data_IF_718128727625
#
_entry.id   IF_718128727625
#
_cell.length_a   1.000
_cell.length_b   1.000
_cell.length_c   1.000
_cell.angle_alpha   90.00
_cell.angle_beta   90.00
_cell.angle_gamma   90.00
#
_symmetry.space_group_name_H-M   'P 1'
#
loop_
_entity.id
_entity.type
_entity.pdbx_description
1 polymer ?
#
# COMPACT_ATOMS: atom_id res chain seq x y z
N UNK A 1 -16.28 22.63 28.24
CA UNK A 1 -16.10 23.12 26.44
C UNK A 1 -16.59 21.75 26.06
N UNK A 2 -17.29 21.99 24.95
CA UNK A 2 -17.67 20.57 24.18
C UNK A 2 -16.27 19.69 23.33
N UNK A 3 -16.39 19.04 23.59
CA UNK A 3 -15.09 18.29 23.56
C UNK A 3 -15.72 17.84 21.41
N UNK A 4 -14.37 18.26 20.89
CA UNK A 4 -14.66 18.67 19.43
C UNK A 4 -14.32 17.14 19.00
N UNK A 5 -14.38 16.29 18.84
CA UNK A 5 -13.84 14.77 18.13
C UNK A 5 -14.36 14.70 16.73
N UNK A 6 -12.84 14.02 16.30
CA UNK A 6 -12.59 13.94 14.58
C UNK A 6 -12.46 12.44 14.63
N UNK A 7 -13.08 11.72 13.94
CA UNK A 7 -12.55 10.57 13.20
C UNK A 7 -12.11 10.56 12.12
N UNK A 8 -10.92 10.19 12.28
CA UNK A 8 -9.85 10.07 11.43
C UNK A 8 -9.82 9.13 10.38
N UNK A 9 -10.15 8.43 9.52
CA UNK A 9 -10.08 6.96 8.61
C UNK A 9 -8.80 6.51 7.97
N UNK A 10 -7.69 7.08 8.79
CA UNK A 10 -6.31 6.44 8.40
C UNK A 10 -5.95 5.88 9.46
N UNK A 11 -4.80 4.63 9.14
CA UNK A 11 -3.98 4.56 10.31
C UNK A 11 -2.73 5.50 10.78
N UNK A 12 -2.67 5.55 12.07
CA UNK A 12 -2.28 6.12 12.82
C UNK A 12 -0.66 6.08 12.46
N UNK A 13 0.61 6.85 12.70
CA UNK A 13 1.35 6.83 12.52
C UNK A 13 2.33 6.62 13.90
N UNK A 14 2.83 5.94 14.04
CA UNK A 14 3.77 5.54 15.95
C UNK A 14 4.17 7.25 16.46
N UNK A 15 3.53 6.93 17.82
CA UNK A 15 3.39 7.91 18.81
C UNK A 15 4.62 9.36 18.30
N UNK A 16 3.86 10.05 18.34
CA UNK A 16 4.69 11.78 18.46
C UNK A 16 5.41 11.98 16.67
N UNK A 17 5.15 11.16 15.71
CA UNK A 17 5.42 10.87 14.27
C UNK A 17 4.38 11.42 13.98
N UNK A 18 2.97 11.47 13.82
CA UNK A 18 1.66 11.64 13.00
C UNK A 18 1.30 13.52 13.26
N UNK A 19 1.56 14.48 12.34
CA UNK A 19 1.23 15.70 12.41
C UNK A 19 -0.36 15.65 11.85
N UNK A 20 -1.04 14.69 11.66
CA UNK A 20 -1.93 15.15 12.06
C UNK A 20 -3.02 15.09 13.26
N UNK A 21 -2.46 13.84 14.16
CA UNK A 21 -3.04 13.89 15.57
C UNK A 21 -2.15 15.35 16.29
N UNK A 22 -1.51 15.59 15.82
CA UNK A 22 -0.41 16.98 16.89
C UNK A 22 -1.41 17.85 16.57
N UNK A 23 -1.26 18.40 14.98
CA UNK A 23 -2.34 19.75 14.33
C UNK A 23 -3.60 19.89 15.51
N UNK A 24 -4.29 18.68 15.49
CA UNK A 24 -5.78 18.39 16.23
C UNK A 24 -5.46 18.79 17.20
N UNK A 25 -5.14 18.45 17.85
CA UNK A 25 -4.46 18.26 19.10
C UNK A 25 -4.29 20.15 19.83
N UNK A 26 -3.45 20.38 18.51
CA UNK A 26 -2.75 21.94 19.32
C UNK A 26 -4.27 22.72 18.71
N UNK A 27 -5.03 22.59 18.22
CA UNK A 27 -6.45 23.05 17.59
C UNK A 27 -7.62 22.65 18.29
N UNK A 28 -7.42 22.22 19.38
CA UNK A 28 -8.49 21.97 20.66
C UNK A 28 -9.20 21.05 19.95
N UNK A 29 -9.25 19.89 19.20
CA UNK A 29 -9.60 18.69 18.94
C UNK A 29 -9.34 17.36 19.22
N UNK A 30 -10.12 16.34 19.74
CA UNK A 30 -9.88 14.93 19.83
C UNK A 30 -9.92 13.94 18.55
N UNK A 31 -8.77 13.95 18.54
CA UNK A 31 -8.25 12.67 17.17
C UNK A 31 -8.59 11.55 17.86
N UNK A 32 -9.52 10.08 17.05
CA UNK A 32 -10.08 9.27 16.86
C UNK A 32 -9.30 8.46 15.58
N UNK A 33 -8.13 7.98 15.68
CA UNK A 33 -8.06 7.08 14.19
C UNK A 33 -8.19 5.52 14.30
N UNK A 34 -9.65 5.81 12.83
CA UNK A 34 -10.18 4.61 12.53
C UNK A 34 -9.08 3.65 11.08
N UNK A 35 -8.65 2.89 11.63
CA UNK A 35 -7.40 2.09 10.38
C UNK A 35 -8.73 1.45 9.30
N UNK A 36 -8.92 1.93 8.27
CA UNK A 36 -10.04 1.73 7.22
C UNK A 36 -9.56 0.23 6.19
N UNK A 37 -8.10 0.30 6.08
CA UNK A 37 -7.28 -0.37 5.09
C UNK A 37 -6.21 -1.30 5.27
N UNK A 38 -6.13 -2.38 5.24
CA UNK A 38 -5.30 -3.68 5.18
C UNK A 38 -4.60 -4.22 3.61
N UNK A 39 -3.81 -4.97 4.11
CA UNK A 39 -3.56 -5.90 3.04
C UNK A 39 -3.19 -7.19 3.38
N UNK A 40 -3.58 -7.85 2.33
CA UNK A 40 -3.62 -9.47 1.97
C UNK A 40 -2.11 -10.11 1.37
N UNK A 41 -1.99 -11.25 1.43
CA UNK A 41 -0.77 -11.77 0.77
C UNK A 41 -1.60 -12.84 -0.19
N UNK A 42 -0.84 -12.45 -1.28
CA UNK A 42 -1.97 -13.18 -3.01
C UNK A 42 -0.91 -14.14 -3.51
N UNK A 43 -1.27 -15.21 -3.54
CA UNK A 43 -0.47 -16.27 -4.87
C UNK A 43 1.03 -16.53 -4.12
N UNK A 44 0.58 -16.73 -3.06
CA UNK A 44 1.53 -17.82 -2.76
C UNK A 44 2.07 -19.27 -2.68
N UNK A 45 0.90 -19.85 -2.82
CA UNK A 45 0.79 -20.97 -3.72
C UNK A 45 1.36 -21.11 -5.22
N UNK A 46 1.56 -20.01 -6.24
CA UNK A 46 1.74 -19.96 -7.29
C UNK A 46 3.27 -20.07 -6.97
N UNK A 47 3.57 -19.16 -6.20
CA UNK A 47 4.64 -18.40 -6.07
C UNK A 47 5.78 -19.62 -5.04
N UNK A 48 5.22 -19.99 -4.04
CA UNK A 48 5.63 -21.36 -3.80
C UNK A 48 6.69 -22.87 -4.58
N UNK A 49 5.51 -23.21 -5.47
CA UNK A 49 5.62 -23.67 -6.95
C UNK A 49 6.80 -23.15 -7.27
N UNK A 50 6.60 -22.05 -8.31
CA UNK A 50 7.73 -21.07 -8.16
C UNK A 50 9.08 -21.72 -8.14
N UNK A 51 9.23 -21.36 -6.43
CA UNK A 51 10.01 -21.11 -5.48
C UNK A 51 10.91 -22.44 -5.92
N UNK A 52 10.00 -23.90 -5.46
CA UNK A 52 10.32 -24.78 -4.96
C UNK A 52 11.09 -25.38 -7.12
N UNK A 53 10.30 -25.04 -7.66
CA UNK A 53 11.07 -25.32 -9.69
C UNK A 53 12.16 -24.65 -9.59
N UNK A 54 12.81 -23.76 -9.22
CA UNK A 54 13.59 -22.67 -9.26
C UNK A 54 13.88 -21.94 -10.59
N UNK A 55 14.58 -21.32 -11.12
CA UNK A 55 14.84 -20.15 -11.58
C UNK A 55 14.91 -20.95 -13.56
N UNK A 56 16.04 -21.51 -13.34
CA UNK A 56 16.00 -22.67 -14.67
C UNK A 56 14.71 -23.14 -15.17
N UNK A 57 13.91 -24.06 -14.35
CA UNK A 57 13.33 -24.79 -15.07
C UNK A 57 12.18 -23.86 -15.16
N UNK A 58 11.56 -22.76 -14.39
CA UNK A 58 10.71 -21.52 -14.53
C UNK A 58 10.77 -20.28 -15.92
N UNK A 59 12.54 -20.65 -16.30
CA UNK A 59 12.94 -19.30 -17.51
C UNK A 59 12.82 -18.30 -16.38
N UNK A 60 13.39 -18.14 -15.35
CA UNK A 60 13.37 -16.89 -14.62
C UNK A 60 14.64 -16.49 -14.35
N UNK A 61 15.07 -15.22 -14.99
CA UNK A 61 16.25 -14.32 -15.20
C UNK A 61 16.24 -13.20 -14.22
N UNK A 62 15.71 -13.15 -13.63
CA UNK A 62 15.55 -11.99 -12.57
C UNK A 62 14.59 -11.84 -11.58
N UNK A 63 14.41 -11.05 -10.74
CA UNK A 63 13.27 -10.54 -9.93
C UNK A 63 13.00 -9.35 -9.82
N UNK A 64 11.86 -8.54 -10.17
CA UNK A 64 11.72 -7.65 -9.50
C UNK A 64 10.72 -7.26 -8.00
N UNK A 65 10.83 -6.57 -7.27
CA UNK A 65 10.63 -6.29 -5.85
C UNK A 65 10.23 -4.56 -6.26
N UNK A 66 8.73 -4.10 -5.69
CA UNK A 66 8.84 -2.74 -5.60
C UNK A 66 7.88 -2.61 -4.18
N UNK A 67 8.12 -3.25 -3.56
CA UNK A 67 7.45 -2.80 -2.41
C UNK A 67 7.83 -4.57 -1.22
N UNK A 68 7.36 -3.74 0.19
CA UNK A 68 8.11 -4.65 1.84
C UNK A 68 6.79 -5.70 1.36
N UNK A 69 5.57 -5.61 0.91
CA UNK A 69 4.74 -6.26 0.67
C UNK A 69 4.61 -7.70 0.19
N UNK A 70 5.95 -6.98 -1.11
CA UNK A 70 6.50 -8.24 -2.35
C UNK A 70 7.27 -9.39 -0.97
N UNK A 71 8.06 -8.96 -0.41
CA UNK A 71 9.06 -9.29 0.55
C UNK A 71 8.19 -10.62 1.70
N UNK A 72 7.01 -10.20 1.83
CA UNK A 72 6.66 -10.91 3.10
C UNK A 72 6.10 -12.03 2.29
N UNK A 73 4.99 -11.84 1.36
CA UNK A 73 4.38 -12.72 0.29
C UNK A 73 5.73 -13.60 0.16
N UNK A 74 6.84 -13.20 -0.13
CA UNK A 74 8.12 -14.25 -1.02
C UNK A 74 8.69 -14.90 0.03
N UNK A 75 8.40 -14.47 1.49
CA UNK A 75 8.92 -15.23 2.77
C UNK A 75 8.15 -16.03 3.13
N UNK A 76 6.63 -15.38 2.68
CA UNK A 76 5.86 -16.57 3.37
C UNK A 76 5.63 -17.81 2.64
N UNK A 77 5.64 -17.73 1.13
CA UNK A 77 6.27 -18.74 0.07
C UNK A 77 7.27 -19.68 1.01
N UNK A 78 8.59 -18.69 1.21
CA UNK A 78 9.82 -19.54 1.17
C UNK A 78 9.60 -20.75 2.65
N UNK A 79 8.63 -19.74 3.39
CA UNK A 79 8.19 -20.61 4.60
C UNK A 79 7.42 -22.16 4.94
N UNK A 80 6.67 -21.86 3.98
CA UNK A 80 5.53 -22.72 2.84
C UNK A 80 6.29 -23.97 2.61
N UNK A 81 7.54 -24.05 2.47
CA UNK A 81 8.70 -24.91 1.72
C UNK A 81 9.56 -25.38 2.67
N UNK A 82 9.34 -26.51 3.39
CA UNK A 82 9.77 -27.54 4.08
C UNK A 82 11.32 -27.55 4.19
N UNK A 83 11.66 -27.90 3.13
CA UNK A 83 13.45 -27.64 2.78
C UNK A 83 13.75 -27.25 1.11
N UNK A 84 14.12 -26.29 0.57
CA UNK A 84 14.71 -25.87 -0.73
C UNK A 84 15.90 -26.52 -0.92
N UNK A 85 15.79 -27.21 -2.04
CA UNK A 85 17.13 -28.14 -2.33
C UNK A 85 17.95 -27.54 -2.79
N UNK A 86 19.52 -27.65 -2.30
CA UNK A 86 20.52 -26.46 -2.54
C UNK A 86 21.13 -26.15 -3.70
N UNK A 87 21.02 -26.64 -4.85
CA UNK A 87 20.79 -26.59 -6.85
C UNK A 87 20.10 -25.42 -6.56
N UNK A 88 18.80 -26.00 -6.48
CA UNK A 88 18.08 -24.60 -6.59
C UNK A 88 18.10 -23.53 -5.71
N UNK A 89 18.55 -23.50 -4.15
CA UNK A 89 18.94 -22.23 -3.62
C UNK A 89 19.98 -21.62 -4.10
N UNK A 90 20.72 -22.29 -4.85
CA UNK A 90 22.30 -21.96 -5.31
C UNK A 90 21.52 -20.99 -6.58
N UNK A 91 20.84 -21.35 -7.51
CA UNK A 91 19.77 -20.55 -8.71
C UNK A 91 19.19 -19.53 -7.90
N UNK A 92 18.21 -18.98 -7.12
CA UNK A 92 17.93 -17.85 -6.65
C UNK A 92 18.76 -17.26 -5.66
N UNK A 93 20.00 -17.13 -4.90
CA UNK A 93 20.98 -17.10 -4.54
C UNK A 93 21.71 -15.63 -5.49
N UNK A 94 22.03 -16.71 -6.94
CA UNK A 94 22.60 -15.90 -7.85
C UNK A 94 21.59 -15.17 -8.93
N UNK A 95 20.74 -15.13 -8.71
CA UNK A 95 19.16 -14.35 -9.53
C UNK A 95 19.81 -12.64 -9.11
N UNK A 96 19.63 -11.79 -10.23
CA UNK A 96 20.01 -10.63 -10.22
C UNK A 96 18.56 -10.26 -9.51
N UNK A 97 18.40 -9.20 -8.93
CA UNK A 97 17.51 -8.70 -8.10
C UNK A 97 17.10 -7.30 -8.13
N UNK A 98 15.55 -6.59 -8.60
CA UNK A 98 15.78 -5.03 -8.95
C UNK A 98 14.65 -4.57 -7.83
N UNK A 99 15.26 -3.72 -7.23
CA UNK A 99 14.34 -3.42 -6.24
C UNK A 99 14.36 -1.91 -5.72
N UNK A 100 12.62 -1.37 -5.80
CA UNK A 100 12.71 -0.53 -5.26
C UNK A 100 12.52 0.05 -4.05
N UNK A 101 13.58 1.11 -2.90
CA UNK A 101 13.03 1.64 -2.02
C UNK A 101 14.05 0.35 -0.74
N UNK A 102 14.81 1.27 -0.02
CA UNK A 102 15.98 0.94 0.74
C UNK A 102 15.07 -0.24 1.93
N UNK A 103 13.87 0.25 2.51
CA UNK A 103 13.28 -1.11 3.16
C UNK A 103 12.81 -2.25 2.74
N UNK A 104 12.53 -2.40 1.35
CA UNK A 104 12.42 -3.56 0.67
C UNK A 104 13.70 -4.17 0.77
N UNK A 105 14.82 -3.98 0.08
CA UNK A 105 16.40 -4.32 0.23
C UNK A 105 16.45 -5.01 2.05
N UNK A 106 16.66 -3.81 2.68
CA UNK A 106 16.54 -4.50 3.72
C UNK A 106 15.35 -5.29 4.44
N UNK A 107 14.17 -5.54 4.16
CA UNK A 107 13.67 -6.82 4.51
C UNK A 107 14.00 -8.17 3.78
N UNK A 108 13.86 -7.90 2.44
CA UNK A 108 14.82 -8.88 1.52
C UNK A 108 16.02 -9.41 1.79
N UNK A 109 17.24 -8.87 2.78
CA UNK A 109 17.92 -9.49 2.54
C UNK A 109 18.17 -10.11 4.27
N UNK A 110 16.75 -10.20 5.24
CA UNK A 110 16.75 -11.31 5.54
C UNK A 110 15.88 -12.48 5.69
N UNK A 111 15.69 -12.39 4.12
CA UNK A 111 15.05 -13.99 3.66
C UNK A 111 16.31 -14.73 3.54
N UNK A 112 15.94 -16.02 4.25
CA UNK A 112 16.63 -17.13 3.98
C UNK A 112 17.25 -17.61 2.36
N UNK A 113 16.46 -17.30 1.30
CA UNK A 113 17.01 -17.75 -0.14
C UNK A 113 17.45 -16.63 -0.62
N UNK A 114 17.34 -15.13 -0.09
CA UNK A 114 18.08 -14.27 -0.81
C UNK A 114 19.10 -13.71 -0.07
N UNK A 115 20.31 -14.14 -0.18
CA UNK A 115 21.57 -13.18 0.26
C UNK A 115 21.67 -12.30 -1.04
N UNK A 116 22.49 -11.08 -0.27
CA UNK A 116 23.32 -10.02 -0.87
C UNK A 116 24.57 -10.07 -1.25
N UNK A 117 24.81 -11.11 -2.20
CA UNK A 117 25.95 -11.53 -2.57
C UNK A 117 26.14 -11.61 -4.52
N UNK A 118 25.42 -11.23 -4.98
CA UNK A 118 25.34 -11.10 -6.38
C UNK A 118 25.43 -10.29 -7.36
N UNK A 119 24.00 -10.08 -7.26
CA UNK A 119 23.35 -8.90 -8.59
C UNK A 119 22.08 -8.12 -7.87
N UNK A 120 21.76 -6.88 -6.51
CA UNK A 120 21.15 -6.54 -6.54
C UNK A 120 21.42 -4.98 -7.10
N UNK A 121 20.29 -4.61 -7.71
CA UNK A 121 19.91 -3.17 -7.84
C UNK A 121 19.10 -2.32 -7.30
N UNK A 122 19.54 -1.72 -6.37
CA UNK A 122 18.12 -0.58 -5.65
C UNK A 122 18.58 0.94 -6.09
N UNK A 123 16.68 1.44 -6.25
CA UNK A 123 16.97 2.77 -6.41
C UNK A 123 15.83 2.82 -5.67
N UNK A 124 15.53 4.28 -5.22
CA UNK A 124 14.55 4.84 -4.27
C UNK A 124 13.07 4.96 -4.47
N UNK A 125 13.59 5.17 -6.06
CA UNK A 125 11.40 5.01 -6.51
C UNK A 125 11.64 4.30 -8.11
N UNK A 126 10.83 3.74 -8.56
CA UNK A 126 10.48 3.03 -9.98
C UNK A 126 11.43 3.61 -11.33
N UNK A 127 11.10 4.88 -11.50
CA UNK A 127 11.90 5.75 -11.87
C UNK A 127 13.22 5.91 -12.34
N UNK A 128 13.45 5.50 -11.36
CA UNK A 128 15.24 5.43 -11.16
C UNK A 128 15.57 4.35 -11.10
N UNK A 129 15.15 3.08 -10.97
CA UNK A 129 15.45 2.07 -10.79
C UNK A 129 15.47 1.33 -12.26
N UNK A 130 14.84 1.86 -13.40
CA UNK A 130 14.61 1.55 -14.80
C UNK A 130 15.81 1.47 -15.90
N UNK A 131 16.38 2.17 -15.41
CA UNK A 131 17.51 2.47 -16.38
C UNK A 131 18.99 1.80 -15.79
N UNK A 132 19.37 1.49 -14.98
CA UNK A 132 19.89 1.03 -14.29
C UNK A 132 19.58 -0.75 -14.45
N UNK A 133 18.33 -0.82 -14.31
CA UNK A 133 17.99 -2.62 -14.13
C UNK A 133 17.95 -2.83 -15.96
N UNK A 134 17.58 -2.06 -16.63
CA UNK A 134 17.52 -2.39 -18.28
C UNK A 134 19.35 -2.67 -19.19
N UNK A 135 19.95 -1.39 -18.08
CA UNK A 135 21.81 -1.82 -18.39
C UNK A 135 22.18 -2.80 -18.30
N UNK A 136 21.81 -3.28 -16.94
CA UNK A 136 22.37 -4.42 -16.50
C UNK A 136 21.62 -5.83 -17.38
N UNK A 137 20.40 -6.00 -17.27
CA UNK A 137 19.95 -6.93 -17.97
C UNK A 137 20.30 -7.37 -19.41
N UNK A 138 20.83 -5.88 -20.52
CA UNK A 138 21.26 -5.93 -21.82
C UNK A 138 22.94 -6.22 -21.56
N UNK A 139 23.31 -5.87 -20.43
CA UNK A 139 24.91 -6.63 -20.72
C UNK A 139 25.08 -8.48 -20.34
N UNK A 140 24.01 -8.75 -19.80
CA UNK A 140 24.00 -10.21 -19.15
C UNK A 140 23.09 -11.15 -20.02
N UNK A 141 22.58 -10.39 -21.44
CA UNK A 141 21.61 -11.23 -21.66
C UNK A 141 22.39 -12.51 -22.77
N UNK A 142 22.96 -12.97 -21.80
CA UNK A 142 23.25 -14.36 -22.50
C UNK A 142 22.42 -15.55 -22.59
N UNK A 143 21.22 -15.57 -22.34
CA UNK A 143 20.07 -16.58 -22.21
C UNK A 143 18.55 -15.86 -22.67
N UNK A 144 18.42 -16.01 -23.94
CA UNK A 144 17.48 -15.28 -25.07
C UNK A 144 15.86 -15.84 -24.82
N UNK A 145 15.56 -16.92 -23.77
CA UNK A 145 14.78 -17.48 -23.99
C UNK A 145 13.45 -17.48 -22.19
N UNK A 146 14.40 -16.11 -21.57
CA UNK A 146 14.07 -15.64 -19.87
C UNK A 146 13.13 -14.88 -19.79
N UNK A 147 12.07 -14.69 -18.32
CA UNK A 147 11.54 -13.56 -18.52
C UNK A 147 12.15 -13.31 -16.89
N UNK A 148 11.58 -12.19 -16.57
CA UNK A 148 11.45 -11.56 -15.19
C UNK A 148 10.16 -11.61 -14.45
N UNK A 149 10.31 -12.37 -13.40
CA UNK A 149 9.75 -12.02 -12.26
C UNK A 149 9.37 -11.09 -11.15
N UNK A 150 7.79 -10.47 -11.92
CA UNK A 150 7.43 -9.29 -11.22
C UNK A 150 6.76 -9.73 -10.10
N UNK A 151 7.27 -9.26 -8.60
CA UNK A 151 6.18 -9.57 -7.49
C UNK A 151 5.46 -8.03 -7.49
N UNK A 152 4.45 -8.06 -7.98
CA UNK A 152 3.63 -6.47 -7.69
C UNK A 152 2.40 -6.47 -6.49
N UNK A 153 1.93 -5.17 -6.62
CA UNK A 153 0.58 -5.08 -5.41
C UNK A 153 -0.52 -5.03 -6.54
N UNK A 154 -2.22 -4.90 -6.25
CA UNK A 154 -2.93 -4.41 -6.99
C UNK A 154 -2.85 -2.78 -7.15
N UNK A 155 -1.97 -2.14 -6.21
CA UNK A 155 -2.31 -0.71 -6.89
C UNK A 155 -0.91 -0.26 -7.51
N UNK A 156 -0.23 -1.32 -8.34
CA UNK A 156 1.17 -0.57 -8.85
C UNK A 156 0.96 0.02 -9.71
N UNK A 157 2.14 0.70 -10.04
CA UNK A 157 2.22 1.71 -10.96
C UNK A 157 2.68 1.30 -12.58
N UNK A 158 2.41 1.30 -13.47
CA UNK A 158 2.33 0.93 -14.95
C UNK A 158 4.05 1.31 -15.53
N UNK A 159 4.48 2.10 -14.75
CA UNK A 159 5.95 2.60 -15.09
C UNK A 159 7.14 1.37 -15.53
N UNK A 160 7.25 0.20 -14.70
CA UNK A 160 8.21 -0.68 -14.99
C UNK A 160 7.80 -1.48 -15.96
N UNK A 161 6.28 -1.57 -15.94
CA UNK A 161 5.71 -2.77 -17.30
C UNK A 161 5.77 -2.19 -18.72
N UNK A 162 5.55 -0.86 -18.76
CA UNK A 162 5.46 -0.02 -19.59
C UNK A 162 7.30 -0.10 -20.14
N UNK A 163 8.01 0.41 -19.20
CA UNK A 163 9.67 0.19 -19.60
C UNK A 163 9.78 -1.07 -19.97
N UNK A 164 9.59 -2.35 -19.55
CA UNK A 164 10.05 -3.34 -20.16
C UNK A 164 9.78 -3.80 -21.02
N UNK A 165 8.17 -3.33 -21.40
CA UNK A 165 7.26 -3.69 -22.86
C UNK A 165 8.30 -2.69 -23.94
N UNK A 166 8.45 -1.61 -23.52
CA UNK A 166 9.42 -0.63 -24.79
C UNK A 166 10.81 -1.16 -24.89
N UNK A 167 11.71 -1.64 -23.92
CA UNK A 167 12.76 -2.47 -24.03
C UNK A 167 12.45 -4.11 -24.68
N UNK A 168 11.48 -4.52 -24.74
CA UNK A 168 11.10 -5.35 -25.25
C UNK A 168 11.85 -6.84 -24.31
N UNK A 169 12.03 -6.60 -23.32
CA UNK A 169 11.86 -7.68 -22.00
C UNK A 169 10.62 -8.42 -21.82
N UNK A 170 10.76 -9.40 -21.94
CA UNK A 170 9.88 -10.42 -21.41
C UNK A 170 9.65 -10.64 -19.72
N UNK A 171 8.57 -10.40 -18.99
CA UNK A 171 8.40 -10.71 -17.75
C UNK A 171 7.15 -11.38 -17.75
N UNK A 172 7.02 -12.08 -16.07
CA UNK A 172 5.67 -12.51 -15.28
C UNK A 172 5.15 -11.80 -14.18
N UNK A 173 4.19 -10.81 -14.30
CA UNK A 173 3.61 -10.15 -13.43
C UNK A 173 2.96 -11.34 -12.41
N UNK A 174 2.96 -11.47 -11.12
CA UNK A 174 2.21 -11.82 -10.31
C UNK A 174 1.90 -11.06 -9.43
N UNK A 175 0.65 -11.04 -9.05
CA UNK A 175 0.01 -10.15 -7.94
C UNK A 175 0.26 -10.88 -6.45
N UNK A 176 1.16 -10.43 -5.66
CA UNK A 176 1.97 -10.90 -4.82
C UNK A 176 1.20 -10.38 -3.25
N UNK A 177 0.14 -9.53 -3.62
CA UNK A 177 -0.42 -8.34 -2.31
C UNK A 177 -1.95 -7.67 -2.99
N UNK A 178 -2.56 -7.65 -2.15
CA UNK A 178 -3.68 -6.36 -2.49
C UNK A 178 -3.92 -5.97 -1.18
N UNK A 179 -4.64 -4.81 -1.67
CA UNK A 179 -5.39 -3.87 -0.66
C UNK A 179 -6.80 -4.35 -0.30
N UNK A 180 -6.91 -4.65 1.24
CA UNK A 180 -8.29 -5.27 1.70
C UNK A 180 -8.90 -4.64 2.39
N UNK A 181 -10.08 -4.64 2.87
CA UNK A 181 -10.73 -3.69 4.27
C UNK A 181 -9.62 -4.14 5.76
N UNK A 182 -9.25 -3.16 6.51
CA UNK A 182 -9.22 -3.51 7.62
C UNK A 182 -9.57 -4.85 8.50
N UNK A 183 -9.14 -5.69 8.88
CA UNK A 183 -9.91 -7.21 9.46
C UNK A 183 -11.01 -6.76 10.54
N UNK A 184 -10.29 -5.64 11.46
CA UNK A 184 -11.27 -5.16 12.47
C UNK A 184 -12.11 -3.79 12.39
N UNK A 185 -12.27 -3.62 10.99
CA UNK A 185 -13.06 -2.39 10.32
C UNK A 185 -14.54 -2.53 11.16
N UNK A 186 -15.37 -3.69 10.59
CA UNK A 186 -16.85 -3.89 10.97
C UNK A 186 -17.01 -3.78 12.72
N UNK A 187 -16.06 -3.65 13.51
CA UNK A 187 -16.17 -3.78 14.93
C UNK A 187 -16.05 -2.40 15.04
N UNK A 188 -14.94 -1.42 14.28
CA UNK A 188 -14.79 -0.19 14.96
C UNK A 188 -15.91 0.33 14.20
N UNK A 189 -16.93 0.38 13.11
CA UNK A 189 -17.64 0.48 12.61
C UNK A 189 -19.18 0.76 13.54
N UNK A 190 -18.81 -0.42 13.95
CA UNK A 190 -19.92 -0.82 15.25
C UNK A 190 -19.80 -0.20 16.02
N UNK A 191 -18.61 0.01 16.92
CA UNK A 191 -18.30 1.17 17.72
C UNK A 191 -19.14 2.70 17.34
N UNK A 192 -18.28 3.08 16.23
CA UNK A 192 -18.76 4.80 15.70
C UNK A 192 -20.44 4.56 16.04
N UNK A 193 -21.29 3.59 15.64
CA UNK A 193 -22.92 4.42 15.08
C UNK A 193 -23.21 4.12 16.70
N UNK A 194 -22.56 3.62 17.84
CA UNK A 194 -22.97 4.34 19.07
C UNK A 194 -22.78 5.58 19.93
N UNK A 195 -21.52 5.70 19.00
CA UNK A 195 -20.97 7.49 19.49
C UNK A 195 -21.84 8.90 18.88
N UNK A 196 -22.37 9.63 19.68
CA UNK A 196 -23.22 10.90 18.66
C UNK A 196 -22.40 11.97 19.03
N UNK A 197 -21.30 11.91 19.35
CA UNK A 197 -19.98 12.90 19.81
C UNK A 197 -19.11 13.35 18.89
N UNK A 198 -18.76 12.80 17.86
CA UNK A 198 -18.26 13.00 16.92
C UNK A 198 -18.81 14.44 16.08
N UNK A 199 -17.95 15.60 16.11
CA UNK A 199 -18.48 16.83 14.93
C UNK A 199 -17.94 16.48 13.44
N UNK A 200 -16.39 15.75 13.23
CA UNK A 200 -16.21 15.25 11.97
C UNK A 200 -15.66 14.06 11.41
N UNK A 201 -16.12 13.69 10.52
CA UNK A 201 -15.56 12.54 9.69
C UNK A 201 -14.44 13.10 8.67
N UNK A 202 -13.02 12.15 8.52
CA UNK A 202 -12.25 12.89 7.87
C UNK A 202 -12.12 11.55 7.24
N UNK A 203 -11.81 11.59 5.92
CA UNK A 203 -11.80 11.04 4.48
C UNK A 203 -10.47 10.83 3.32
N UNK A 204 -9.56 10.16 4.01
CA UNK A 204 -8.20 10.22 2.98
C UNK A 204 -8.48 9.51 1.59
N UNK A 205 -9.03 8.92 1.16
CA UNK A 205 -9.14 8.09 -0.12
C UNK A 205 -10.55 7.73 -0.25
N UNK A 206 -10.67 7.14 -1.71
CA UNK A 206 -11.66 6.84 -1.91
C UNK A 206 -11.79 4.92 -1.52
N UNK A 207 -11.00 4.63 -1.66
CA UNK A 207 -10.81 3.16 -0.86
C UNK A 207 -11.45 2.90 0.29
N UNK A 208 -10.68 3.94 1.28
CA UNK A 208 -11.56 4.26 2.61
C UNK A 208 -12.79 3.90 2.43
N UNK A 209 -13.27 5.02 1.99
CA UNK A 209 -15.12 4.86 1.67
C UNK A 209 -15.51 3.94 0.99
N UNK A 210 -15.24 3.19 0.60
CA UNK A 210 -15.07 1.99 -0.48
C UNK A 210 -15.42 0.45 0.78
N UNK A 211 -14.52 0.72 1.77
CA UNK A 211 -14.41 -0.61 2.38
C UNK A 211 -15.86 -0.21 3.51
N UNK A 212 -15.65 1.18 4.05
CA UNK A 212 -16.87 1.30 5.07
C UNK A 212 -18.07 0.89 4.11
N UNK A 213 -18.72 1.13 3.23
CA UNK A 213 -19.61 1.05 2.62
C UNK A 213 -19.85 -0.78 2.17
N UNK A 214 -18.50 -1.08 1.65
CA UNK A 214 -19.03 -2.94 1.78
C UNK A 214 -18.72 -3.33 3.42
N UNK A 215 -18.04 -3.10 4.61
CA UNK A 215 -18.07 -3.57 5.61
C UNK A 215 -19.65 -3.13 6.12
N UNK A 216 -20.27 -2.00 5.72
CA UNK A 216 -21.57 -1.30 6.60
C UNK A 216 -22.22 -0.64 5.78
N UNK A 217 -23.22 -1.50 4.84
CA UNK A 217 -23.62 -0.40 3.81
C UNK A 217 -24.76 0.67 4.88
N UNK A 218 -25.25 0.25 5.74
CA UNK A 218 -26.39 1.49 6.84
C UNK A 218 -25.50 1.73 7.55
N UNK A 219 -24.40 2.08 8.04
CA UNK A 219 -23.72 3.00 8.66
C UNK A 219 -24.13 4.68 8.71
N UNK A 220 -24.39 5.18 9.62
CA UNK A 220 -24.41 6.70 9.66
C UNK A 220 -24.10 7.39 9.02
N UNK A 221 -23.01 7.35 8.43
CA UNK A 221 -21.50 7.92 7.99
C UNK A 221 -21.57 7.76 6.74
N UNK A 222 -23.13 7.08 6.19
CA UNK A 222 -23.01 7.00 4.66
C UNK A 222 -24.98 7.83 4.64
N UNK A 223 -25.11 8.25 5.87
CA UNK A 223 -26.42 8.88 5.25
C UNK A 223 -26.28 10.60 5.35
N UNK A 224 -26.73 11.05 4.43
CA UNK A 224 -26.85 12.70 4.10
C UNK A 224 -27.66 13.54 5.59
N UNK A 225 -28.93 12.78 6.01
CA UNK A 225 -28.84 13.56 7.00
C UNK A 225 -27.95 13.22 8.77
N UNK A 226 -26.95 12.55 8.22
CA UNK A 226 -26.12 12.82 9.65
C UNK A 226 -25.57 14.18 9.97
N UNK A 227 -25.42 14.72 11.18
CA UNK A 227 -25.38 15.97 12.00
C UNK A 227 -23.59 15.53 11.97
N UNK A 228 -22.35 14.64 11.59
CA UNK A 228 -21.38 14.56 10.92
C UNK A 228 -20.76 15.60 9.98
N UNK A 229 -20.21 16.73 10.36
CA UNK A 229 -19.32 17.20 9.11
C UNK A 229 -18.28 16.34 8.58
N UNK A 230 -18.14 16.42 7.23
CA UNK A 230 -17.60 16.00 6.37
C UNK A 230 -16.42 16.47 5.76
N UNK A 231 -15.07 16.01 6.04
CA UNK A 231 -13.84 16.78 5.41
C UNK A 231 -13.20 15.55 4.31
N UNK A 232 -12.46 15.91 3.30
CA UNK A 232 -11.78 15.15 2.53
C UNK A 232 -10.18 15.63 2.05
N UNK A 233 -9.83 14.63 2.15
CA UNK A 233 -8.06 14.96 2.12
C UNK A 233 -7.34 15.76 1.01
N UNK A 234 -8.23 15.73 -0.66
CA UNK A 234 -8.42 15.82 -1.59
C UNK A 234 -9.18 15.53 -2.47
N UNK A 235 -9.72 16.24 -4.03
CA UNK A 235 -10.83 16.27 -4.83
C UNK A 235 -11.10 15.04 -5.01
N UNK A 236 -10.42 13.89 -5.23
CA UNK A 236 -10.92 12.77 -5.98
C UNK A 236 -11.25 12.34 -4.74
N UNK A 237 -11.37 12.35 -3.43
CA UNK A 237 -11.78 11.63 -1.97
C UNK A 237 -13.40 12.31 -2.23
N UNK A 238 -13.39 13.76 -2.60
CA UNK A 238 -14.52 14.45 -2.26
C UNK A 238 -15.14 14.05 -3.40
N UNK A 239 -14.90 14.29 -4.59
CA UNK A 239 -15.93 13.07 -5.76
C UNK A 239 -16.35 12.16 -5.19
N UNK A 240 -15.57 11.34 -5.10
CA UNK A 240 -16.19 9.63 -4.32
C UNK A 240 -17.38 10.00 -3.37
N UNK A 241 -17.20 10.93 -2.55
CA UNK A 241 -17.99 11.15 -1.33
C UNK A 241 -19.54 11.93 -1.70
N UNK A 242 -18.85 12.47 -2.88
CA UNK A 242 -20.32 13.01 -3.70
C UNK A 242 -21.14 12.42 -4.26
N UNK A 243 -20.49 11.51 -4.90
CA UNK A 243 -20.85 10.04 -6.25
C UNK A 243 -21.66 9.03 -5.26
N UNK A 244 -21.73 9.03 -3.74
CA UNK A 244 -22.19 8.79 -2.24
C UNK A 244 -23.79 9.36 -1.90
N UNK A 245 -23.75 10.65 -2.54
CA UNK A 245 -24.91 11.66 -2.05
C UNK A 245 -24.86 12.25 -0.70
N UNK A 246 -23.17 12.61 -0.49
CA UNK A 246 -22.97 12.97 0.86
C UNK A 246 -22.62 14.68 0.47
N UNK A 247 -22.78 15.46 1.38
CA UNK A 247 -22.19 16.53 1.48
C UNK A 247 -20.91 16.88 1.66
N UNK A 248 -19.47 17.26 1.09
CA UNK A 248 -17.96 17.84 1.77
C UNK A 248 -18.74 18.72 1.92
N UNK A 249 -17.70 19.51 3.40
CA UNK A 249 -17.67 20.25 4.10
C UNK A 249 -16.60 20.98 3.68
N UNK A 250 -15.53 20.31 3.87
CA UNK A 250 -14.22 20.94 3.70
C UNK A 250 -13.27 19.90 2.79
N UNK A 251 -12.56 20.35 2.21
CA UNK A 251 -11.82 19.81 1.16
C UNK A 251 -10.19 20.44 1.31
N UNK A 252 -9.51 19.46 1.44
CA UNK A 252 -8.02 20.69 1.89
C UNK A 252 -7.51 20.84 0.25
N UNK A 253 -7.01 21.86 0.34
CA UNK A 253 -6.29 22.33 -0.89
C UNK A 253 -5.02 21.60 -1.25
N UNK A 254 -4.57 21.14 -0.26
CA UNK A 254 -3.22 20.15 -0.74
C UNK A 254 -2.97 18.74 0.37
N UNK A 255 -3.72 17.35 0.01
CA UNK A 255 -3.20 16.19 0.74
C UNK A 255 -2.08 16.69 1.47
N UNK A 256 -2.37 17.34 2.36
CA UNK A 256 -1.17 17.03 3.67
C UNK A 256 -1.85 18.00 4.94
N UNK A 257 -1.70 17.69 6.59
CA UNK A 257 -1.93 17.81 7.61
C UNK A 257 -1.91 19.39 7.65
N UNK A 258 -1.41 20.27 7.54
CA UNK A 258 -1.95 21.66 7.77
C UNK A 258 -2.65 22.46 6.70
N UNK A 259 -2.87 22.04 5.16
CA UNK A 259 -4.04 22.33 4.75
C UNK A 259 -5.07 21.72 5.11
N UNK A 260 -5.24 20.64 5.61
CA UNK A 260 -6.33 20.14 5.95
C UNK A 260 -7.13 20.31 7.38
N UNK A 261 -6.28 20.86 8.73
CA UNK A 261 -6.27 21.02 9.64
C UNK A 261 -6.77 22.59 9.55
N UNK A 262 -6.21 23.61 8.97
CA UNK A 262 -6.47 24.92 8.75
C UNK A 262 -8.16 24.62 8.10
N UNK A 263 -8.06 24.15 6.81
CA UNK A 263 -9.76 24.12 6.73
C UNK A 263 -10.37 23.73 7.79
N UNK A 264 -10.43 22.64 7.90
CA UNK A 264 -11.62 22.32 9.13
C UNK A 264 -12.03 23.49 9.97
N UNK A 265 -10.61 24.17 11.02
CA UNK A 265 -10.45 25.41 11.56
C UNK A 265 -11.49 26.47 11.40
N UNK A 266 -10.85 26.82 10.01
CA UNK A 266 -11.71 28.07 9.37
C UNK A 266 -13.09 28.10 8.82
N UNK A 267 -13.56 26.40 8.95
CA UNK A 267 -14.75 26.74 8.58
C UNK A 267 -15.55 26.19 9.57
N UNK A 268 -15.50 25.73 10.97
CA UNK A 268 -16.01 25.68 12.53
C UNK A 268 -15.57 27.03 12.78
N UNK A 269 -14.53 27.81 12.54
CA UNK A 269 -14.66 29.55 12.92
C UNK A 269 -16.02 30.32 12.17
N UNK A 270 -15.86 29.87 11.01
CA UNK A 270 -17.48 30.71 10.20
C UNK A 270 -18.40 30.34 10.47
N UNK A 271 -18.97 29.41 11.12
CA UNK A 271 -20.35 28.64 11.87
C UNK A 271 -20.68 29.51 13.19
#
# INVERSE_FOLDING_TARGET
MTEKRVWVFKEKKQDNKDEYYNLLIQNNYIPEFIPVLDYELCNIDILKDILSLGPNHEAITGLILTSQKSVHTLNKACELLDVIPEPIRTQWAHLPVYIVGPQTEQLLARSSLFQKNSRWIQAPNAAQLIQPMIADISQHSAEKDGRLLFLAGDKRRDLIPQALDKANIPFRELQSYATCAHPDLLNRLRTLETQDNAHWAVYFSPSGLKFIKSSLPTSKLLLSSNKIKIAAIGPTTADYIKQLNLFVHVVAEKPDPQHLINAIVQYDACQ
#
